data_IF_588675705023
#
_entry.id   IF_588675705023
#
_cell.length_a   1.000
_cell.length_b   1.000
_cell.length_c   1.000
_cell.angle_alpha   90.00
_cell.angle_beta   90.00
_cell.angle_gamma   90.00
#
_symmetry.space_group_name_H-M   'P 1'
#
loop_
_entity.id
_entity.type
_entity.pdbx_description
1 polymer ?
#
# COMPACT_ATOMS: atom_id res chain seq x y z
N UNK A 1 5.28 28.31 81.56
CA UNK A 1 6.19 26.76 80.72
C UNK A 1 5.62 25.73 80.02
N UNK A 2 5.79 25.68 78.83
CA UNK A 2 6.29 24.89 77.44
C UNK A 2 5.14 23.91 77.19
N UNK A 3 3.83 24.53 76.42
CA UNK A 3 3.98 24.21 75.18
C UNK A 3 5.46 23.24 74.33
N UNK A 4 4.81 22.27 74.59
CA UNK A 4 5.49 21.32 73.42
C UNK A 4 4.80 19.90 73.35
N UNK A 5 3.98 19.63 73.05
CA UNK A 5 3.41 18.32 72.94
C UNK A 5 2.09 18.21 71.65
N UNK A 6 1.71 19.13 71.16
CA UNK A 6 0.70 19.44 70.05
C UNK A 6 1.95 19.73 68.53
N UNK A 7 2.71 18.40 68.09
CA UNK A 7 3.04 18.57 67.24
C UNK A 7 3.95 17.29 66.91
N UNK A 8 2.93 16.22 66.69
CA UNK A 8 2.96 14.91 66.03
C UNK A 8 2.31 14.18 65.17
N UNK A 9 1.19 14.96 65.08
CA UNK A 9 -0.23 14.38 64.13
C UNK A 9 -0.60 14.55 62.70
N UNK A 10 0.33 15.60 62.10
CA UNK A 10 -0.07 15.91 61.05
C UNK A 10 1.37 16.17 59.64
N UNK A 11 1.65 15.02 60.05
CA UNK A 11 2.77 15.13 59.20
C UNK A 11 3.07 13.60 58.27
N UNK A 12 2.29 13.12 58.22
CA UNK A 12 2.59 11.35 57.80
C UNK A 12 1.33 11.13 56.71
N UNK A 13 0.33 12.11 55.99
CA UNK A 13 0.05 11.37 54.84
C UNK A 13 0.14 12.18 53.47
N UNK A 14 1.53 13.45 53.51
CA UNK A 14 1.62 13.77 52.51
C UNK A 14 2.89 12.80 51.75
N UNK A 15 3.74 12.16 52.12
CA UNK A 15 4.99 11.77 51.69
C UNK A 15 4.54 10.04 51.15
N UNK A 16 3.63 9.61 51.25
CA UNK A 16 3.10 8.64 51.23
C UNK A 16 2.32 8.69 49.62
N UNK A 17 1.54 9.89 49.40
CA UNK A 17 0.82 10.04 48.50
C UNK A 17 1.21 9.94 46.87
N UNK A 18 2.78 10.94 47.45
CA UNK A 18 3.79 11.09 46.27
C UNK A 18 4.57 10.25 45.67
N UNK A 19 4.74 8.73 46.29
CA UNK A 19 5.47 7.82 45.98
C UNK A 19 4.78 6.91 44.80
N UNK A 20 3.45 6.85 45.13
CA UNK A 20 2.65 5.98 44.18
C UNK A 20 2.57 6.48 42.72
N UNK A 21 2.63 7.68 42.56
CA UNK A 21 2.53 8.45 41.20
C UNK A 21 3.40 8.44 40.27
N UNK A 22 5.14 8.18 41.19
CA UNK A 22 6.29 7.60 40.69
C UNK A 22 6.34 6.28 40.04
N UNK A 23 5.72 5.63 40.70
CA UNK A 23 5.51 4.18 40.13
C UNK A 23 5.09 3.93 39.24
N UNK A 24 3.92 4.67 38.71
CA UNK A 24 3.34 4.18 37.59
C UNK A 24 4.62 4.53 36.05
N UNK A 25 5.07 5.31 36.41
CA UNK A 25 5.78 6.11 34.98
C UNK A 25 6.88 4.91 34.34
N UNK A 26 7.52 3.46 35.30
CA UNK A 26 8.23 2.90 34.99
C UNK A 26 7.95 1.47 34.01
N UNK A 27 6.45 1.39 33.69
CA UNK A 27 6.06 0.12 32.62
C UNK A 27 5.99 1.00 31.37
N UNK A 28 6.15 1.80 30.95
CA UNK A 28 6.19 2.10 29.39
C UNK A 28 8.15 1.81 29.03
N UNK A 29 8.12 0.64 28.93
CA UNK A 29 9.01 -0.29 28.46
C UNK A 29 8.34 -0.59 27.05
N UNK A 30 8.95 0.08 25.90
CA UNK A 30 9.32 0.06 24.60
C UNK A 30 8.85 -1.71 24.25
N UNK A 31 7.37 -1.91 24.05
CA UNK A 31 7.15 -3.25 23.45
C UNK A 31 8.22 -3.33 22.25
N UNK A 32 9.03 -3.47 22.43
CA UNK A 32 9.88 -4.21 20.85
C UNK A 32 8.43 -4.56 20.04
N UNK A 33 8.11 -4.23 19.29
CA UNK A 33 6.79 -5.32 18.50
C UNK A 33 7.58 -6.33 17.67
N UNK A 34 7.09 -7.72 18.15
CA UNK A 34 8.32 -9.00 17.61
C UNK A 34 8.29 -8.16 15.95
N UNK A 35 9.20 -9.02 15.43
CA UNK A 35 9.07 -8.61 13.72
C UNK A 35 7.90 -9.48 13.00
N UNK A 36 7.11 -8.67 12.70
CA UNK A 36 6.41 -9.21 11.40
C UNK A 36 7.26 -10.19 10.76
N UNK A 37 6.55 -11.23 10.14
CA UNK A 37 6.95 -12.44 9.39
C UNK A 37 6.92 -11.75 7.89
N UNK A 38 7.90 -11.83 7.45
CA UNK A 38 7.57 -11.07 5.69
C UNK A 38 6.30 -11.75 4.87
N UNK A 39 5.72 -10.79 3.95
CA UNK A 39 4.84 -11.58 3.41
C UNK A 39 5.70 -12.45 2.54
N UNK A 40 5.52 -13.52 2.38
CA UNK A 40 5.81 -14.73 1.41
C UNK A 40 5.66 -14.74 -0.17
N UNK A 41 6.46 -14.72 -1.11
CA UNK A 41 6.11 -15.22 -2.59
C UNK A 41 5.57 -16.44 -3.11
N UNK A 42 5.86 -17.72 -1.68
CA UNK A 42 5.25 -18.90 -2.16
C UNK A 42 3.55 -18.65 -1.18
N UNK A 43 3.35 -17.71 -0.57
CA UNK A 43 1.76 -17.58 0.07
C UNK A 43 1.19 -16.93 -1.07
N UNK A 44 1.58 -15.91 -1.69
CA UNK A 44 1.22 -15.11 -3.05
C UNK A 44 0.88 -15.96 -3.93
N UNK A 45 1.61 -17.16 -4.56
CA UNK A 45 1.54 -17.89 -5.84
C UNK A 45 0.18 -18.53 -5.52
N UNK A 46 0.13 -19.13 -4.33
CA UNK A 46 -1.14 -20.12 -3.53
C UNK A 46 -2.60 -18.78 -3.82
N UNK A 47 -2.17 -17.86 -3.04
CA UNK A 47 -3.45 -16.53 -3.56
C UNK A 47 -3.52 -16.18 -4.95
N UNK A 48 -2.78 -15.80 -5.92
CA UNK A 48 -2.82 -16.12 -7.29
C UNK A 48 -3.43 -17.28 -8.31
N UNK A 49 -3.03 -18.21 -7.74
CA UNK A 49 -3.72 -19.69 -8.53
C UNK A 49 -5.41 -19.46 -8.17
N UNK A 50 -5.49 -19.21 -6.37
CA UNK A 50 -7.31 -19.38 -5.90
C UNK A 50 -7.87 -18.15 -6.96
N UNK A 51 -6.90 -17.04 -6.93
CA UNK A 51 -7.85 -15.76 -8.05
C UNK A 51 -8.02 -16.42 -9.27
N UNK A 52 -7.19 -16.90 -9.91
CA UNK A 52 -7.28 -17.36 -11.32
C UNK A 52 -8.27 -18.47 -11.30
N UNK A 53 -8.70 -19.45 -10.27
CA UNK A 53 -9.91 -20.12 -10.21
C UNK A 53 -10.78 -19.83 -9.81
N UNK A 54 -11.09 -18.55 -8.98
CA UNK A 54 -12.50 -18.22 -8.79
C UNK A 54 -12.69 -17.31 -9.60
N UNK A 55 -12.17 -16.79 -10.50
CA UNK A 55 -12.23 -15.69 -12.16
C UNK A 55 -12.64 -16.66 -12.86
N UNK A 56 -12.03 -17.85 -13.16
CA UNK A 56 -12.78 -18.75 -13.97
C UNK A 56 -14.08 -19.21 -14.16
N UNK A 57 -14.22 -19.90 -12.72
CA UNK A 57 -15.86 -20.08 -11.73
C UNK A 57 -16.63 -19.36 -12.13
N UNK A 58 -16.52 -18.06 -11.60
CA UNK A 58 -17.19 -16.60 -11.77
C UNK A 58 -17.83 -16.77 -13.28
N UNK A 59 -16.69 -16.60 -14.22
CA UNK A 59 -16.82 -16.49 -15.57
C UNK A 59 -17.80 -17.26 -15.87
N UNK A 60 -17.60 -18.76 -16.00
CA UNK A 60 -18.54 -19.83 -15.91
C UNK A 60 -19.86 -19.27 -15.67
N UNK A 61 -20.28 -19.00 -14.41
CA UNK A 61 -21.05 -19.15 -13.49
C UNK A 61 -22.40 -17.90 -14.46
N UNK A 62 -21.60 -16.40 -14.44
CA UNK A 62 -22.02 -15.42 -15.46
C UNK A 62 -22.51 -15.67 -16.16
N UNK A 63 -22.03 -17.05 -17.32
CA UNK A 63 -22.06 -17.17 -18.69
C UNK A 63 -23.47 -18.24 -18.34
N UNK A 64 -24.09 -18.81 -17.43
CA UNK A 64 -24.92 -19.99 -17.44
C UNK A 64 -26.43 -18.81 -16.65
N UNK A 65 -25.96 -17.95 -16.08
CA UNK A 65 -26.97 -17.15 -15.58
C UNK A 65 -28.01 -16.33 -17.16
N UNK A 66 -29.11 -16.77 -16.06
CA UNK A 66 -30.38 -16.56 -16.88
C UNK A 66 -31.00 -15.29 -16.32
N UNK A 67 -30.90 -13.87 -16.67
CA UNK A 67 -31.22 -12.69 -16.20
C UNK A 67 -32.11 -12.60 -16.48
N UNK A 68 -33.12 -12.68 -17.68
CA UNK A 68 -33.89 -12.63 -18.45
C UNK A 68 -34.79 -13.26 -18.01
N UNK A 69 -34.92 -14.17 -17.07
CA UNK A 69 -35.92 -14.81 -16.24
C UNK A 69 -35.92 -14.85 -15.11
N UNK A 70 -35.13 -13.37 -14.82
CA UNK A 70 -35.28 -13.61 -13.20
C UNK A 70 -36.77 -12.12 -12.85
N UNK A 71 -37.09 -12.41 -11.96
CA UNK A 71 -38.27 -11.46 -11.02
C UNK A 71 -37.91 -10.16 -11.11
N UNK A 72 -37.54 -9.61 -12.34
CA UNK A 72 -37.05 -7.88 -12.13
C UNK A 72 -37.67 -6.92 -12.99
N UNK A 73 -37.59 -6.19 -13.16
CA UNK A 73 -38.64 -5.05 -14.30
C UNK A 73 -37.57 -4.76 -15.19
N UNK A 74 -37.92 -4.49 -16.40
CA UNK A 74 -37.01 -4.58 -18.35
C UNK A 74 -35.85 -4.13 -17.59
N UNK A 75 -35.81 -2.51 -16.71
CA UNK A 75 -35.02 -2.22 -16.81
C UNK A 75 -33.57 -1.92 -15.89
N UNK A 76 -33.83 -3.19 -14.41
CA UNK A 76 -33.06 -3.51 -13.59
C UNK A 76 -32.67 -5.02 -14.25
N UNK A 77 -33.35 -5.48 -14.88
CA UNK A 77 -32.73 -6.66 -15.85
C UNK A 77 -31.58 -6.05 -16.78
N UNK A 78 -31.95 -5.05 -17.38
CA UNK A 78 -30.82 -4.38 -18.71
C UNK A 78 -29.88 -3.91 -18.20
N UNK A 79 -29.77 -3.30 -16.83
CA UNK A 79 -28.37 -2.96 -16.05
C UNK A 79 -27.99 -4.13 -15.55
N UNK A 80 -28.44 -5.74 -14.88
CA UNK A 80 -28.05 -6.40 -14.15
C UNK A 80 -27.02 -6.98 -15.84
N UNK A 81 -27.85 -7.26 -16.72
CA UNK A 81 -27.19 -8.09 -17.63
C UNK A 81 -25.66 -7.36 -18.22
N UNK A 82 -25.82 -5.86 -18.28
CA UNK A 82 -24.35 -4.94 -18.22
C UNK A 82 -23.44 -4.92 -17.82
N UNK A 83 -23.52 -5.29 -16.21
CA UNK A 83 -23.01 -5.70 -14.97
C UNK A 83 -22.10 -7.05 -14.94
N UNK A 84 -23.16 -7.96 -15.26
CA UNK A 84 -22.52 -9.47 -15.79
C UNK A 84 -21.67 -9.55 -16.75
N UNK A 85 -22.05 -8.85 -18.37
CA UNK A 85 -21.21 -8.23 -18.92
C UNK A 85 -19.73 -7.70 -18.97
N UNK A 86 -20.17 -6.75 -18.59
CA UNK A 86 -18.72 -6.12 -17.39
C UNK A 86 -18.13 -6.84 -17.26
N UNK A 87 -18.46 -7.83 -15.55
CA UNK A 87 -17.38 -8.19 -14.95
C UNK A 87 -16.90 -9.63 -15.91
N UNK A 88 -17.44 -10.30 -17.37
CA UNK A 88 -16.82 -10.99 -17.76
C UNK A 88 -15.57 -10.48 -18.63
N UNK A 89 -16.03 -9.19 -19.12
CA UNK A 89 -14.47 -8.39 -20.13
C UNK A 89 -13.78 -8.55 -19.03
N UNK A 90 -13.65 -8.27 -17.59
CA UNK A 90 -13.00 -7.56 -16.73
C UNK A 90 -12.31 -8.56 -16.71
N UNK A 91 -12.78 -9.95 -16.26
CA UNK A 91 -12.20 -11.52 -15.63
C UNK A 91 -11.41 -12.01 -16.69
N UNK A 92 -12.22 -12.14 -18.04
CA UNK A 92 -11.50 -12.62 -19.23
C UNK A 92 -10.20 -11.36 -19.71
N UNK A 93 -10.30 -10.37 -19.41
CA UNK A 93 -9.55 -9.32 -20.37
C UNK A 93 -8.65 -8.55 -19.80
N UNK A 94 -9.29 -8.24 -18.58
CA UNK A 94 -8.12 -6.73 -17.46
C UNK A 94 -7.30 -7.94 -16.51
N UNK A 95 -8.09 -8.81 -15.83
CA UNK A 95 -7.64 -9.75 -14.43
C UNK A 95 -5.96 -10.19 -15.01
N UNK A 96 -6.42 -11.35 -16.18
CA UNK A 96 -4.89 -12.11 -16.36
C UNK A 96 -3.54 -10.63 -16.23
N UNK A 97 -3.59 -9.93 -17.24
CA UNK A 97 -2.42 -8.58 -17.39
C UNK A 97 -2.46 -8.63 -16.14
N UNK A 98 -3.53 -7.90 -15.01
CA UNK A 98 -2.74 -7.46 -13.76
C UNK A 98 -2.18 -8.73 -12.55
N UNK A 99 -2.64 -9.71 -12.82
CA UNK A 99 -2.23 -11.04 -12.06
C UNK A 99 -0.33 -10.97 -13.24
N UNK A 100 -0.22 -11.14 -13.87
CA UNK A 100 0.88 -11.35 -14.88
C UNK A 100 1.82 -10.36 -13.88
N UNK A 101 1.44 -8.86 -14.14
CA UNK A 101 2.06 -7.94 -13.71
C UNK A 101 2.56 -8.17 -11.80
N UNK A 102 1.58 -8.67 -11.06
CA UNK A 102 2.11 -9.36 -9.87
C UNK A 102 2.77 -10.24 -10.01
N UNK A 103 2.66 -11.32 -10.74
CA UNK A 103 3.89 -12.49 -10.85
C UNK A 103 5.47 -12.04 -11.51
N UNK A 104 5.33 -10.97 -12.10
CA UNK A 104 6.51 -10.43 -12.47
C UNK A 104 7.29 -9.45 -11.64
N UNK A 105 6.48 -8.90 -10.63
CA UNK A 105 7.04 -8.07 -9.38
C UNK A 105 6.25 -8.18 -8.21
N UNK A 106 6.76 -10.02 -7.47
CA UNK A 106 5.81 -9.33 -6.43
C UNK A 106 5.84 -9.04 -4.98
N UNK A 107 6.73 -7.97 -5.06
CA UNK A 107 7.71 -7.37 -4.19
C UNK A 107 7.20 -6.14 -4.05
N UNK A 108 6.74 -5.60 -5.45
CA UNK A 108 6.06 -4.32 -6.67
C UNK A 108 4.75 -3.98 -5.19
N UNK A 109 4.74 -2.81 -4.45
CA UNK A 109 3.84 -2.49 -3.77
C UNK A 109 2.61 -2.03 -4.64
N UNK A 110 2.92 -1.02 -5.77
CA UNK A 110 2.27 -0.89 -6.93
C UNK A 110 1.33 -1.70 -7.25
N UNK A 111 1.89 -2.61 -8.14
CA UNK A 111 1.93 -3.99 -8.70
C UNK A 111 0.49 -4.53 -7.77
N UNK A 112 1.01 -4.76 -6.58
CA UNK A 112 0.18 -5.73 -5.60
C UNK A 112 -1.17 -4.96 -5.73
N UNK A 113 -1.03 -3.09 -5.15
CA UNK A 113 -2.20 -2.34 -4.68
C UNK A 113 -3.18 -2.11 -5.97
N UNK A 114 -2.61 -2.44 -7.21
CA UNK A 114 -3.38 -2.53 -8.23
C UNK A 114 -4.43 -3.86 -8.77
N UNK A 115 -3.75 -4.81 -7.99
CA UNK A 115 -4.81 -6.04 -8.15
C UNK A 115 -5.63 -6.49 -7.37
N UNK A 116 -5.31 -5.77 -6.06
CA UNK A 116 -6.51 -5.27 -4.74
C UNK A 116 -7.41 -4.83 -5.78
N UNK A 117 -7.47 -3.56 -6.03
CA UNK A 117 -8.23 -2.07 -6.16
C UNK A 117 -8.84 -3.02 -7.19
N UNK A 118 -8.48 -3.60 -8.28
CA UNK A 118 -9.19 -4.47 -9.68
C UNK A 118 -10.28 -5.35 -8.91
N UNK A 119 -9.93 -6.52 -7.78
CA UNK A 119 -10.13 -7.28 -6.87
C UNK A 119 -11.76 -7.11 -6.22
N UNK A 120 -11.20 -5.40 -5.94
CA UNK A 120 -12.25 -4.69 -5.21
C UNK A 120 -13.86 -4.53 -5.67
N UNK A 121 -13.01 -3.71 -7.18
CA UNK A 121 -14.25 -3.59 -7.73
C UNK A 121 -14.95 -4.45 -8.53
N UNK A 122 -14.51 -5.39 -9.05
CA UNK A 122 -14.88 -7.18 -9.22
C UNK A 122 -16.16 -7.53 -8.08
N UNK A 123 -15.27 -7.53 -6.98
CA UNK A 123 -16.33 -7.86 -5.59
C UNK A 123 -17.46 -6.62 -5.21
N UNK A 124 -17.77 -5.23 -5.49
CA UNK A 124 -18.68 -4.57 -5.55
C UNK A 124 -19.75 -4.67 -6.65
N UNK A 125 -18.65 -4.84 -7.42
CA UNK A 125 -20.05 -5.31 -8.67
C UNK A 125 -20.66 -6.66 -8.78
N UNK A 126 -19.97 -7.75 -8.22
CA UNK A 126 -20.67 -9.24 -7.83
C UNK A 126 -21.36 -8.96 -7.06
N UNK A 127 -21.26 -8.27 -5.50
CA UNK A 127 -21.94 -8.50 -4.80
C UNK A 127 -23.52 -7.58 -4.71
N UNK A 128 -23.20 -6.63 -5.73
CA UNK A 128 -24.50 -5.52 -6.21
C UNK A 128 -25.16 -7.11 -7.08
N UNK A 129 -24.82 -7.44 -7.64
CA UNK A 129 -25.78 -8.70 -8.90
C UNK A 129 -25.70 -9.55 -8.06
N UNK A 130 -25.17 -10.18 -6.86
CA UNK A 130 -25.36 -11.38 -6.09
C UNK A 130 -26.74 -10.74 -4.86
N UNK A 131 -26.74 -9.33 -4.56
CA UNK A 131 -27.89 -8.54 -3.27
C UNK A 131 -29.34 -8.74 -4.28
N UNK A 132 -29.14 -8.45 -5.73
CA UNK A 132 -30.97 -8.48 -6.58
C UNK A 132 -31.21 -9.87 -6.49
N UNK A 133 -30.10 -10.48 -7.21
CA UNK A 133 -30.29 -12.19 -7.25
C UNK A 133 -31.06 -13.13 -6.18
N UNK A 134 -30.74 -12.40 -4.93
CA UNK A 134 -31.29 -13.03 -3.44
C UNK A 134 -32.63 -13.30 -3.45
N UNK A 135 -33.43 -12.06 -4.34
CA UNK A 135 -34.66 -12.08 -3.88
C UNK A 135 -35.46 -12.01 -5.41
N UNK A 136 -34.38 -12.11 -6.25
CA UNK A 136 -35.28 -12.26 -7.99
C UNK A 136 -34.94 -13.83 -8.60
N UNK A 137 -33.62 -14.12 -8.34
CA UNK A 137 -33.06 -15.20 -9.20
C UNK A 137 -34.04 -16.39 -9.03
N UNK A 138 -33.68 -17.47 -9.82
CA UNK A 138 -33.79 -18.59 -8.86
C UNK A 138 -32.61 -19.48 -8.71
N UNK A 139 -32.85 -20.09 -7.19
CA UNK A 139 -31.79 -20.61 -6.25
C UNK A 139 -30.41 -20.75 -6.99
N UNK A 140 -30.21 -21.71 -7.96
CA UNK A 140 -29.08 -21.78 -8.47
C UNK A 140 -28.15 -20.68 -8.69
N UNK A 141 -28.93 -19.71 -9.67
CA UNK A 141 -27.95 -18.49 -9.90
C UNK A 141 -27.81 -18.06 -8.73
N UNK A 142 -28.56 -17.86 -7.50
CA UNK A 142 -28.17 -17.10 -6.92
C UNK A 142 -27.14 -17.47 -5.65
N UNK A 143 -27.27 -18.88 -5.62
CA UNK A 143 -26.56 -19.87 -5.27
C UNK A 143 -24.94 -20.08 -5.82
N UNK A 144 -24.88 -20.08 -6.85
CA UNK A 144 -23.48 -19.87 -7.75
C UNK A 144 -22.61 -18.37 -7.33
N UNK A 145 -23.44 -17.25 -7.34
CA UNK A 145 -23.24 -16.08 -7.18
C UNK A 145 -22.52 -15.85 -5.94
N UNK A 146 -23.28 -16.15 -5.00
CA UNK A 146 -23.15 -15.99 -3.15
C UNK A 146 -21.92 -16.80 -2.88
N UNK A 147 -21.39 -17.87 -3.63
CA UNK A 147 -20.22 -18.87 -3.81
C UNK A 147 -19.34 -17.95 -4.34
N UNK A 148 -19.29 -17.64 -5.45
CA UNK A 148 -18.16 -16.34 -5.92
C UNK A 148 -18.18 -15.24 -5.60
N UNK A 149 -19.40 -14.66 -4.61
CA UNK A 149 -18.64 -13.29 -3.92
C UNK A 149 -17.87 -13.84 -2.24
N UNK A 150 -18.22 -14.83 -2.02
CA UNK A 150 -17.50 -15.32 -0.66
C UNK A 150 -15.93 -15.78 -1.19
N UNK A 151 -15.54 -16.36 -2.13
CA UNK A 151 -14.66 -16.57 -2.71
C UNK A 151 -13.72 -15.58 -2.95
N UNK A 152 -14.07 -14.31 -3.95
CA UNK A 152 -13.85 -13.03 -4.18
C UNK A 152 -13.54 -12.58 -3.02
N UNK A 153 -14.39 -12.10 -1.87
CA UNK A 153 -13.83 -11.68 -0.39
C UNK A 153 -12.91 -12.42 0.30
N UNK A 154 -12.28 -13.44 0.37
CA UNK A 154 -11.25 -13.90 1.33
C UNK A 154 -10.36 -13.73 0.44
N UNK A 155 -10.11 -13.47 -0.97
CA UNK A 155 -9.07 -13.03 -1.80
C UNK A 155 -8.63 -11.82 -1.67
N UNK A 156 -10.14 -10.96 -1.44
CA UNK A 156 -9.96 -9.20 -1.49
C UNK A 156 -8.88 -9.20 -0.13
N UNK A 157 -9.37 -9.77 1.14
CA UNK A 157 -9.16 -9.67 2.53
C UNK A 157 -7.63 -10.20 2.55
N UNK A 158 -7.47 -11.40 1.96
CA UNK A 158 -5.65 -11.66 1.75
C UNK A 158 -4.77 -10.98 1.27
N UNK A 159 -5.38 -10.04 -0.06
CA UNK A 159 -4.28 -9.01 -1.00
C UNK A 159 -4.36 -7.84 0.00
N UNK A 160 -5.22 -7.42 0.35
CA UNK A 160 -5.39 -6.31 1.87
C UNK A 160 -4.09 -6.49 2.92
N UNK A 161 -4.47 -7.85 3.43
CA UNK A 161 -3.25 -7.82 4.50
C UNK A 161 -1.65 -8.40 4.11
N UNK A 162 -1.69 -8.28 2.73
CA UNK A 162 -0.32 -8.37 2.76
C UNK A 162 -0.17 -7.33 2.19
N UNK A 163 -0.85 -6.58 1.20
CA UNK A 163 -0.09 -5.12 1.61
C UNK A 163 0.22 -4.67 2.58
N UNK A 164 -0.47 -4.44 3.48
CA UNK A 164 -0.35 -4.38 4.89
C UNK A 164 0.93 -4.37 5.56
N UNK A 165 1.54 -6.07 5.53
CA UNK A 165 2.42 -6.62 5.93
C UNK A 165 4.06 -5.82 5.18
N UNK A 166 3.39 -6.07 4.00
CA UNK A 166 4.56 -5.22 2.75
C UNK A 166 4.39 -3.50 3.09
N UNK A 167 3.81 -2.83 3.34
CA UNK A 167 3.89 -1.08 3.84
C UNK A 167 4.68 -1.42 5.25
N UNK A 168 4.33 -1.56 6.36
CA UNK A 168 5.07 -2.61 7.38
C UNK A 168 6.26 -3.01 7.74
N UNK A 169 6.72 -3.17 6.83
CA UNK A 169 7.78 -3.81 6.60
C UNK A 169 8.97 -2.60 6.16
N UNK A 170 8.37 -1.24 4.99
CA UNK A 170 8.98 -0.55 4.53
C UNK A 170 9.25 0.28 5.29
N UNK A 171 8.03 0.40 6.48
CA UNK A 171 8.26 2.16 7.49
C UNK A 171 8.97 1.49 8.15
N UNK A 172 9.05 -0.11 8.90
CA UNK A 172 10.17 -0.52 9.29
C UNK A 172 11.63 -0.21 8.93
N UNK A 173 11.56 -0.44 7.75
CA UNK A 173 13.25 0.03 6.88
C UNK A 173 13.45 1.34 7.56
N UNK A 174 12.36 2.31 7.11
CA UNK A 174 12.72 3.44 7.04
C UNK A 174 13.17 4.05 7.90
N UNK A 175 12.44 3.39 9.70
CA UNK A 175 13.00 3.80 10.76
C UNK A 175 14.02 3.51 10.90
N UNK A 176 14.58 2.28 10.38
CA UNK A 176 16.31 1.85 10.74
C UNK A 176 16.81 2.95 9.81
N UNK A 177 17.33 3.22 9.02
CA UNK A 177 17.75 3.90 7.90
C UNK A 177 18.25 5.53 8.47
N UNK A 178 19.37 5.45 8.15
CA UNK A 178 20.33 6.82 8.38
C UNK A 178 19.04 8.48 8.36
N UNK A 179 18.27 8.16 7.86
CA UNK A 179 17.14 9.01 7.37
C UNK A 179 16.05 9.40 8.63
N UNK A 180 16.44 8.58 9.20
CA UNK A 180 14.91 8.64 10.38
C UNK A 180 15.73 9.75 11.39
N UNK A 181 14.66 11.24 11.57
CA UNK A 181 15.73 12.06 12.46
C UNK A 181 16.71 12.59 11.93
N UNK A 182 16.85 13.68 11.68
CA UNK A 182 17.20 15.31 11.57
C UNK A 182 17.32 16.49 10.50
N UNK A 183 15.82 16.78 10.70
CA UNK A 183 15.60 18.05 9.62
C UNK A 183 14.95 18.82 10.53
N UNK A 184 15.65 19.05 11.73
CA UNK A 184 15.47 20.78 12.07
C UNK A 184 16.07 20.35 13.76
N UNK A 185 17.42 20.63 13.76
CA UNK A 185 17.84 21.64 14.95
C UNK A 185 19.14 21.19 14.63
N UNK A 186 19.40 23.44 14.24
CA UNK A 186 21.00 23.92 14.72
C UNK A 186 21.79 23.62 13.29
N UNK A 187 21.68 24.67 12.35
CA UNK A 187 22.80 25.12 11.42
C UNK A 187 24.00 25.53 12.69
N UNK A 188 24.87 24.76 12.40
CA UNK A 188 25.57 24.32 13.49
C UNK A 188 26.90 24.28 12.77
N UNK A 189 27.85 25.97 12.89
CA UNK A 189 29.20 26.08 11.35
C UNK A 189 30.18 24.86 12.06
N UNK A 190 30.45 23.96 11.01
CA UNK A 190 31.52 22.83 10.95
C UNK A 190 32.24 23.01 9.82
N UNK A 191 33.80 23.45 9.65
CA UNK A 191 35.03 23.23 8.75
C UNK A 191 33.96 23.12 7.32
N UNK A 192 34.21 23.95 6.79
CA UNK A 192 34.76 24.05 5.04
C UNK A 192 36.49 23.75 5.24
N UNK A 193 36.42 21.86 4.86
CA UNK A 193 37.60 21.33 4.25
C UNK A 193 37.43 21.75 2.49
N UNK A 194 38.36 22.47 2.45
CA UNK A 194 38.51 22.80 0.88
C UNK A 194 38.74 21.79 -0.22
N UNK A 195 37.37 21.41 -1.41
CA UNK A 195 37.07 20.68 -2.15
C UNK A 195 38.20 21.60 -3.12
N UNK A 196 39.54 21.09 -3.47
CA UNK A 196 40.33 21.84 -4.63
C UNK A 196 39.72 21.23 -5.80
N UNK A 197 38.42 22.05 -6.43
CA UNK A 197 38.42 21.99 -7.67
C UNK A 197 39.64 22.26 -8.69
N UNK A 198 40.37 21.21 -9.19
CA UNK A 198 41.10 20.92 -10.38
C UNK A 198 40.24 21.54 -11.27
N UNK A 199 39.99 22.72 -11.57
CA UNK A 199 39.26 23.39 -12.58
C UNK A 199 40.37 23.25 -14.08
N UNK A 200 40.51 22.64 -14.51
CA UNK A 200 41.43 22.15 -15.97
C UNK A 200 40.54 22.79 -16.66
N UNK A 201 39.79 23.79 -17.14
CA UNK A 201 39.19 24.08 -18.55
C UNK A 201 40.30 25.09 -18.86
N UNK A 202 40.65 25.24 -20.78
CA UNK A 202 41.78 25.89 -21.07
C UNK A 202 41.64 27.45 -21.31
N UNK A 203 42.93 27.96 -21.51
CA UNK A 203 43.00 29.22 -21.08
C UNK A 203 42.35 29.58 -22.35
N UNK A 204 42.23 31.50 -22.06
CA UNK A 204 41.84 32.36 -22.53
C UNK A 204 42.47 32.89 -23.88
N UNK A 205 41.84 33.39 -25.21
CA UNK A 205 41.86 33.62 -26.18
C UNK A 205 41.74 35.64 -25.72
N UNK A 206 42.51 36.22 -26.55
CA UNK A 206 42.68 37.21 -26.84
C UNK A 206 43.90 37.85 -28.08
N UNK A 207 43.94 37.90 -29.34
CA UNK A 207 43.83 39.21 -30.23
C UNK A 207 43.63 39.43 -31.57
N UNK A 208 43.42 40.16 -32.09
CA UNK A 208 41.93 40.27 -33.43
C UNK A 208 43.09 41.22 -34.29
N UNK A 209 43.18 40.62 -35.66
CA UNK A 209 42.97 41.97 -36.34
C UNK A 209 43.84 41.52 -37.86
N UNK A 210 43.11 41.27 -38.88
CA UNK A 210 42.92 41.41 -40.30
C UNK A 210 44.55 41.53 -41.17
N UNK A 211 44.29 40.58 -42.47
CA UNK A 211 44.51 40.42 -43.79
C UNK A 211 45.50 41.87 -44.79
N UNK A 212 45.82 41.08 -46.31
CA UNK A 212 45.97 40.02 -46.70
C UNK A 212 47.38 40.11 -47.53
N UNK A 213 47.06 38.87 -48.60
CA UNK A 213 47.61 38.61 -49.56
C UNK A 213 48.97 38.72 -50.65
N UNK A 214 49.31 37.85 -51.35
CA UNK A 214 50.31 37.77 -52.10
C UNK A 214 51.82 38.63 -51.96
N UNK A 215 53.03 37.62 -52.29
CA UNK A 215 53.78 37.01 -53.69
C UNK A 215 54.87 35.84 -53.59
N UNK A 216 54.98 35.35 -54.53
CA UNK A 216 56.45 34.77 -55.05
C UNK A 216 57.29 35.41 -55.38
N UNK A 217 58.29 35.24 -56.11
CA UNK A 217 59.53 36.49 -56.08
C UNK A 217 60.26 36.53 -57.52
N UNK A 218 61.04 37.55 -57.69
CA UNK A 218 61.86 37.54 -58.73
C UNK A 218 63.35 37.00 -58.08
N UNK A 219 64.06 35.65 -58.36
CA UNK A 219 65.01 35.64 -60.00
C UNK A 219 64.54 35.20 -60.74
#
# INVERSE_FOLDING_TARGET
>A
MNALHSIRKTLFPCALALFILLAFAAFARAQSAAPMPAPSVAGLNVLLAQLDQTAQTTNLDLAKLRIEKWKTNGDVRQQLQSNADSLSRNLTGALPAIVGGVRSSPENLAANFKLYRNVDALYDVLSALTDVASNSAPRGDYQALATDVSNLEVIRRALADRIEAMAAMRDAALARGPGGTTASAKSGKSGVKKIVIDDSAPAKSTTHKKKPATTTPPQ
#
